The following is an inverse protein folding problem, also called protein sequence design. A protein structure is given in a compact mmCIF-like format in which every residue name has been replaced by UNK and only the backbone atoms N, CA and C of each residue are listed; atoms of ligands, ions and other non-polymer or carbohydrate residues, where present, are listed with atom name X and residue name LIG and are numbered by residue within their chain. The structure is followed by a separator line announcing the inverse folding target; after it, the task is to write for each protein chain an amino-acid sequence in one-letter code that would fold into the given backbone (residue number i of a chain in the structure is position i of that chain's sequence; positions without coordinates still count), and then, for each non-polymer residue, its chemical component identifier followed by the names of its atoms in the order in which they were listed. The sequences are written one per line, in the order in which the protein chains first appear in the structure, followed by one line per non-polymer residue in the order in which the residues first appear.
data_IF_699886659604
#
_entry.id   IF_699886659604
#
_cell.length_a   1.000
_cell.length_b   1.000
_cell.length_c   1.000
_cell.angle_alpha   90.00
_cell.angle_beta   90.00
_cell.angle_gamma   90.00
#
_symmetry.space_group_name_H-M   'P 1'
#
loop_
_entity.id
_entity.type
_entity.pdbx_description
1 polymer ?
#
# COMPACT_ATOMS: atom_id res chain seq x y z
N UNK A 1 -12.29 -8.00 30.83
CA UNK A 1 -13.96 -7.33 29.67
C UNK A 1 -13.00 -6.00 29.67
N UNK A 2 -13.33 -5.27 28.20
CA UNK A 2 -13.02 -4.31 28.08
C UNK A 2 -11.63 -3.80 27.87
N UNK A 3 -11.11 -5.04 26.97
CA UNK A 3 -9.99 -5.02 26.46
C UNK A 3 -9.51 -4.24 25.22
N UNK A 4 -10.65 -4.57 24.05
CA UNK A 4 -10.65 -3.96 23.25
C UNK A 4 -10.60 -1.92 22.95
N UNK A 5 -11.17 -1.40 24.12
CA UNK A 5 -10.99 0.20 24.59
C UNK A 5 -9.65 0.57 24.52
N UNK A 6 -8.77 -0.55 25.15
CA UNK A 6 -7.23 -0.33 25.84
C UNK A 6 -6.46 0.00 24.27
N UNK A 7 -7.15 -0.93 23.53
CA UNK A 7 -5.82 -1.30 22.52
C UNK A 7 -6.51 0.07 21.42
N UNK A 8 -7.56 1.06 21.58
CA UNK A 8 -8.01 2.00 20.71
C UNK A 8 -7.39 3.11 21.37
N UNK A 9 -5.79 3.26 22.15
CA UNK A 9 -5.97 4.74 23.04
C UNK A 9 -5.23 5.55 21.83
N UNK A 10 -4.60 5.81 20.93
CA UNK A 10 -4.45 6.41 20.01
C UNK A 10 -5.66 7.57 19.26
N UNK A 11 -7.39 6.98 19.27
CA UNK A 11 -8.51 7.29 18.97
C UNK A 11 -8.68 8.50 19.76
N UNK A 12 -8.07 8.81 21.07
CA UNK A 12 -8.16 9.98 22.56
C UNK A 12 -7.86 11.51 22.05
N UNK A 13 -6.92 11.10 20.99
CA UNK A 13 -5.84 12.27 20.41
C UNK A 13 -6.45 13.19 19.54
N UNK A 14 -7.16 14.04 19.94
CA UNK A 14 -7.63 15.57 18.98
C UNK A 14 -7.34 15.45 18.14
N UNK A 15 -5.64 15.48 17.77
CA UNK A 15 -5.12 15.50 16.60
C UNK A 15 -5.26 14.60 15.19
N UNK A 16 -5.51 12.86 15.90
CA UNK A 16 -5.55 12.00 15.52
C UNK A 16 -6.83 11.39 15.11
N UNK A 17 -8.25 11.77 15.50
CA UNK A 17 -9.47 12.09 15.54
C UNK A 17 -9.90 12.83 14.61
N UNK A 18 -9.15 14.06 14.57
CA UNK A 18 -9.34 15.05 12.95
C UNK A 18 -9.04 14.39 11.88
N UNK A 19 -7.69 13.58 11.70
CA UNK A 19 -7.46 12.45 10.69
C UNK A 19 -8.30 11.35 10.17
N UNK A 20 -8.70 10.51 11.68
CA UNK A 20 -10.14 9.87 11.03
C UNK A 20 -11.12 10.19 10.84
N UNK A 21 -11.71 11.30 10.79
CA UNK A 21 -12.64 11.92 10.68
C UNK A 21 -12.44 12.54 8.85
N UNK A 22 -11.62 13.22 8.79
CA UNK A 22 -11.49 13.68 7.20
C UNK A 22 -11.24 12.06 6.48
N UNK A 23 -10.61 10.94 6.69
CA UNK A 23 -10.48 9.47 6.07
C UNK A 23 -11.95 9.11 6.06
N UNK A 24 -12.56 9.28 6.85
CA UNK A 24 -14.19 8.58 6.95
C UNK A 24 -15.12 9.47 6.28
N UNK A 25 -14.86 10.94 5.90
CA UNK A 25 -15.93 11.57 5.01
C UNK A 25 -15.45 11.45 4.04
N UNK A 26 -13.71 11.06 3.80
CA UNK A 26 -14.09 10.73 2.25
C UNK A 26 -14.06 9.43 1.85
N UNK A 27 -13.97 8.51 2.77
CA UNK A 27 -14.33 7.01 2.01
C UNK A 27 -16.14 7.04 1.98
N UNK A 28 -16.69 8.12 2.95
CA UNK A 28 -18.12 8.24 2.71
C UNK A 28 -18.62 8.80 1.30
N UNK A 29 -17.38 9.56 0.96
CA UNK A 29 -17.87 10.66 -0.43
C UNK A 29 -17.70 9.83 -1.58
N UNK A 30 -16.38 8.85 -1.49
CA UNK A 30 -16.00 8.07 -2.51
C UNK A 30 -17.12 6.95 -2.35
N UNK A 31 -17.33 6.36 -1.97
CA UNK A 31 -17.42 4.61 -1.78
C UNK A 31 -18.78 4.06 -1.09
N UNK A 32 -19.33 5.94 -0.43
CA UNK A 32 -21.11 5.90 0.27
C UNK A 32 -20.85 4.71 1.41
N UNK A 33 -20.42 4.74 2.07
CA UNK A 33 -19.73 3.58 3.22
C UNK A 33 -19.38 4.85 3.95
N UNK A 34 -20.57 4.48 5.72
CA UNK A 34 -20.50 5.08 6.46
C UNK A 34 -19.80 4.05 7.76
N UNK A 35 -18.99 4.03 8.15
CA UNK A 35 -17.79 3.51 8.99
C UNK A 35 -18.37 4.04 10.09
N UNK A 36 -17.62 3.57 11.83
CA UNK A 36 -18.39 4.44 12.79
C UNK A 36 -16.76 4.37 13.49
N UNK A 37 -16.69 4.98 14.84
CA UNK A 37 -15.32 5.24 15.51
C UNK A 37 -15.69 4.00 16.12
N UNK A 38 -16.78 2.68 16.94
CA UNK A 38 -16.99 2.43 17.56
C UNK A 38 -16.53 0.64 17.08
N UNK A 39 -16.86 0.48 15.48
CA UNK A 39 -16.59 -0.50 15.07
C UNK A 39 -15.31 -1.54 15.35
N UNK A 40 -15.71 -2.20 15.22
CA UNK A 40 -14.46 -3.33 15.62
C UNK A 40 -13.65 -3.53 14.16
N UNK A 41 -12.35 -3.45 13.62
CA UNK A 41 -12.14 -3.90 12.48
C UNK A 41 -11.59 -2.21 12.09
N UNK A 42 -12.41 -0.96 12.75
CA UNK A 42 -11.93 0.30 11.91
C UNK A 42 -11.14 0.77 10.88
N UNK A 43 -10.23 0.07 11.84
CA UNK A 43 -8.44 0.19 10.80
C UNK A 43 -8.20 -0.48 10.18
N UNK A 44 -8.73 -1.73 10.07
CA UNK A 44 -8.66 -2.73 8.44
C UNK A 44 -9.64 -1.92 7.70
N UNK A 45 -10.55 -1.62 8.04
CA UNK A 45 -11.51 -0.52 6.53
C UNK A 45 -10.73 0.46 6.37
N UNK A 46 -10.22 1.01 7.13
CA UNK A 46 -9.48 2.44 6.94
C UNK A 46 -8.21 1.96 6.19
N UNK A 47 -7.89 1.26 6.28
CA UNK A 47 -6.68 0.85 5.28
C UNK A 47 -6.97 0.06 3.74
N UNK A 48 -7.96 -0.82 4.07
CA UNK A 48 -8.60 -0.91 2.80
C UNK A 48 -8.95 -0.36 1.67
N UNK A 49 -9.84 0.73 2.13
CA UNK A 49 -10.17 1.51 1.39
C UNK A 49 -9.20 2.30 0.92
N UNK A 50 -8.05 3.02 2.04
CA UNK A 50 -7.14 3.60 1.62
C UNK A 50 -6.03 2.77 0.01
N UNK A 51 -6.47 1.20 0.62
CA UNK A 51 -5.62 0.50 -0.64
C UNK A 51 -6.22 0.45 -2.24
N UNK A 52 -7.88 0.99 -1.87
CA UNK A 52 -8.77 0.71 -3.35
C UNK A 52 -9.13 2.81 -3.29
N UNK A 53 -9.10 3.92 -2.90
CA UNK A 53 -9.50 5.01 -3.23
C UNK A 53 -8.69 5.20 -4.47
N UNK A 54 -9.42 6.36 -5.24
CA UNK A 54 -7.97 6.84 -6.15
C UNK A 54 -8.16 8.38 -5.91
N UNK A 55 -8.32 9.05 -4.86
CA UNK A 55 -8.31 10.33 -3.93
C UNK A 55 -6.99 10.15 -3.38
N UNK A 56 -5.94 11.12 -4.14
CA UNK A 56 -4.72 11.49 -3.32
C UNK A 56 -5.04 12.17 -1.91
N UNK A 57 -5.86 12.48 -1.73
CA UNK A 57 -6.46 13.45 -0.17
C UNK A 57 -6.80 12.34 0.86
N UNK A 58 -7.36 11.19 0.43
CA UNK A 58 -7.69 9.80 1.35
C UNK A 58 -6.11 9.12 1.41
N UNK A 59 -5.45 9.17 0.70
CA UNK A 59 -3.90 8.50 0.41
C UNK A 59 -2.92 8.85 1.51
N UNK A 60 -2.68 10.58 1.20
CA UNK A 60 -2.17 11.29 2.35
C UNK A 60 -2.56 11.45 3.25
N UNK A 61 -3.83 11.81 3.60
CA UNK A 61 -4.73 11.69 5.07
C UNK A 61 -4.41 10.03 5.83
N UNK A 62 -4.03 9.18 5.19
CA UNK A 62 -4.18 7.96 5.77
C UNK A 62 -2.47 7.64 5.60
N UNK A 63 -1.34 7.86 5.22
CA UNK A 63 -0.11 8.23 5.40
C UNK A 63 0.13 8.98 6.92
N UNK A 64 -0.15 10.24 7.02
CA UNK A 64 0.10 11.20 7.85
C UNK A 64 -0.71 10.35 8.97
N UNK A 65 -1.60 9.39 9.14
CA UNK A 65 -1.79 8.38 10.16
C UNK A 65 -1.43 7.68 10.64
N UNK A 66 -0.87 6.48 10.02
CA UNK A 66 -0.02 5.86 10.15
C UNK A 66 1.55 6.18 10.75
N UNK A 67 2.26 7.22 10.04
CA UNK A 67 2.98 8.32 10.27
C UNK A 67 3.08 8.60 11.62
N UNK A 68 1.89 8.33 12.83
CA UNK A 68 1.79 8.88 13.88
C UNK A 68 1.31 7.71 14.76
N UNK A 69 0.65 6.71 14.14
CA UNK A 69 0.11 5.51 14.83
C UNK A 69 0.96 4.31 14.47
N UNK A 70 2.03 3.67 15.31
CA UNK A 70 2.96 2.85 14.44
C UNK A 70 2.22 1.31 14.43
N UNK A 71 1.28 1.67 15.11
CA UNK A 71 0.24 0.28 15.17
C UNK A 71 -0.40 0.05 14.09
N UNK A 72 -0.97 0.69 13.64
CA UNK A 72 -1.93 0.74 12.28
C UNK A 72 -0.89 0.48 11.11
N UNK A 73 0.39 0.03 10.99
CA UNK A 73 1.88 -0.47 10.20
C UNK A 73 1.79 -1.59 10.56
N UNK A 74 1.85 -2.21 11.44
CA UNK A 74 1.83 -3.82 12.08
C UNK A 74 0.72 -4.66 11.58
N UNK A 75 -0.55 -3.97 11.43
CA UNK A 75 -2.14 -4.68 11.16
C UNK A 75 -1.62 -5.38 9.34
N UNK A 76 -0.72 -4.04 8.89
CA UNK A 76 -0.43 -4.45 7.61
C UNK A 76 1.17 -5.40 7.00
N UNK A 77 1.10 -6.30 8.14
CA UNK A 77 2.14 -7.38 7.85
C UNK A 77 1.87 -8.47 8.07
N UNK A 78 0.78 -8.74 8.30
CA UNK A 78 -0.06 -10.18 8.23
C UNK A 78 -0.27 -10.84 6.73
N UNK A 79 -0.41 -9.89 5.98
CA UNK A 79 -0.08 -10.78 4.85
C UNK A 79 1.51 -10.77 5.05
N UNK A 80 1.63 -11.98 5.24
CA UNK A 80 3.27 -12.00 5.25
C UNK A 80 3.23 -13.18 3.67
N UNK A 81 3.73 -12.39 2.58
CA UNK A 81 4.07 -12.73 1.72
C UNK A 81 5.01 -14.47 1.29
N UNK A 82 4.13 -15.35 1.64
CA UNK A 82 5.19 -16.49 1.94
C UNK A 82 6.16 -16.86 0.63
N UNK A 83 6.99 -16.97 1.03
CA UNK A 83 8.22 -16.95 0.02
C UNK A 83 8.10 -17.44 -1.05
N UNK A 84 8.44 -16.80 -2.43
CA UNK A 84 8.24 -17.80 -3.43
C UNK A 84 9.33 -19.01 -3.69
N UNK A 85 9.10 -20.10 -3.41
CA UNK A 85 9.29 -21.62 -3.68
C UNK A 85 9.66 -21.74 -4.95
N UNK A 86 10.87 -22.41 -5.52
CA UNK A 86 11.41 -22.43 -6.56
C UNK A 86 12.04 -23.78 -6.67
N UNK A 87 11.72 -25.16 -6.96
CA UNK A 87 12.27 -26.49 -6.36
C UNK A 87 12.85 -26.65 -5.67
N UNK A 88 11.68 -26.33 -4.77
CA UNK A 88 12.26 -26.40 -3.07
C UNK A 88 12.72 -25.41 -2.09
N UNK A 89 13.84 -24.80 -2.92
CA UNK A 89 14.14 -23.64 -2.32
C UNK A 89 13.71 -21.92 -2.09
N UNK A 90 13.46 -21.39 -1.43
CA UNK A 90 13.37 -19.89 -0.92
C UNK A 90 13.66 -19.21 -2.06
N UNK A 91 12.76 -18.36 -2.83
CA UNK A 91 13.55 -17.05 -3.25
C UNK A 91 13.37 -15.95 -2.47
N UNK A 92 14.55 -15.24 -2.08
CA UNK A 92 14.22 -14.06 -1.08
C UNK A 92 13.87 -12.72 -2.76
N UNK A 93 12.61 -12.47 -2.17
CA UNK A 93 12.19 -11.19 -2.71
C UNK A 93 12.48 -10.07 -2.39
N UNK A 94 14.35 -9.96 -2.59
CA UNK A 94 14.55 -8.58 -2.21
C UNK A 94 15.00 -7.74 -3.38
N UNK A 95 13.81 -6.95 -3.46
CA UNK A 95 14.05 -5.92 -4.28
C UNK A 95 12.68 -5.69 -5.47
N UNK A 96 11.72 -6.15 -5.59
CA UNK A 96 10.43 -6.19 -6.94
C UNK A 96 10.87 -4.70 -7.35
N UNK A 97 11.29 -3.75 -6.97
CA UNK A 97 12.40 -2.76 -7.20
C UNK A 97 13.56 -1.90 -7.47
N UNK A 98 14.07 -1.54 -8.24
CA UNK A 98 15.47 -1.40 -8.70
C UNK A 98 16.59 -2.46 -8.53
N UNK A 99 16.39 -3.25 -9.72
CA UNK A 99 17.74 -4.23 -10.12
C UNK A 99 17.89 -4.37 -11.88
N UNK A 100 17.44 -2.72 -12.32
CA UNK A 100 17.98 -2.61 -13.77
C UNK A 100 18.93 -1.39 -13.99
N UNK A 101 20.38 -2.02 -14.51
CA UNK A 101 21.46 -0.83 -14.12
C UNK A 101 22.27 -1.08 -13.11
N UNK A 102 23.42 -1.14 -13.10
CA UNK A 102 24.92 -2.22 -14.02
C UNK A 102 25.73 -2.24 -13.45
N UNK A 103 26.86 -3.25 -13.53
CA UNK A 103 27.76 -2.98 -14.94
C UNK A 103 28.43 -4.48 -15.01
N UNK A 104 28.54 -5.29 -16.52
CA UNK A 104 29.77 -5.83 -16.30
C UNK A 104 29.25 -6.30 -17.79
N UNK A 105 29.77 -5.54 -18.75
CA UNK A 105 29.27 -6.77 -20.28
C UNK A 105 29.05 -5.88 -21.69
N UNK A 106 30.57 -5.70 -22.09
CA UNK A 106 30.13 -5.06 -23.05
C UNK A 106 29.89 -5.39 -24.34
N UNK A 107 28.76 -4.91 -24.70
CA UNK A 107 28.32 -5.28 -26.80
C UNK A 107 27.00 -3.75 -26.75
N UNK A 108 27.70 -2.89 -27.71
CA UNK A 108 26.44 -2.29 -28.74
C UNK A 108 24.99 -2.16 -28.58
N UNK A 109 24.64 -0.89 -28.84
CA UNK A 109 23.32 -0.32 -28.67
C UNK A 109 22.46 -1.20 -29.86
N UNK A 110 21.67 -2.32 -29.33
CA UNK A 110 20.84 -3.08 -30.13
C UNK A 110 19.16 -1.96 -30.49
N UNK A 111 19.87 -0.93 -31.75
CA UNK A 111 18.32 -0.46 -32.36
C UNK A 111 17.70 -1.94 -32.63
N UNK A 112 16.38 -1.81 -32.34
CA UNK A 112 15.27 -3.01 -32.45
C UNK A 112 14.72 -2.59 -34.43
N UNK A 113 15.22 -3.22 -35.39
CA UNK A 113 14.84 -2.59 -36.83
C UNK A 113 13.52 -3.72 -36.87
N UNK A 114 12.36 -2.57 -37.14
CA UNK A 114 10.94 -2.81 -37.24
C UNK A 114 11.14 -3.54 -38.70
N UNK A 115 10.40 -4.84 -39.34
CA UNK A 115 10.09 -5.21 -40.45
C UNK A 115 8.69 -5.30 -40.88
N UNK A 116 8.24 -4.19 -41.99
CA UNK A 116 7.17 -4.22 -42.28
C UNK A 116 6.94 -4.69 -44.00
N UNK A 117 5.91 -5.80 -44.39
CA UNK A 117 5.61 -6.10 -45.27
C UNK A 117 7.34 -6.61 -45.90
N UNK A 118 8.26 -7.35 -45.68
CA UNK A 118 9.75 -7.47 -46.40
C UNK A 118 10.14 -6.78 -45.94
N UNK A 119 10.35 -5.46 -45.83
CA UNK A 119 11.23 -4.34 -46.29
C UNK A 119 11.58 -3.53 -44.41
N UNK A 120 12.42 -3.85 -43.75
CA UNK A 120 13.30 -3.00 -42.77
C UNK A 120 12.81 -1.28 -42.88
N UNK A 121 12.11 -1.29 -41.61
CA UNK A 121 11.75 0.23 -41.23
C UNK A 121 12.57 0.17 -40.14
N UNK A 122 13.30 1.63 -40.09
CA UNK A 122 14.34 2.52 -38.80
C UNK A 122 13.96 3.80 -38.68
#
# INVERSE_FOLDING_TARGET
MNSATSERNWLFDPSLLKLVHQCRRLIQSEFGVKLHLNEDGLEQHLAEYARKTRSKHLVHTWEALKQRVPELNTANIEEEIAPRMYRGQPIAEEGAKKATEEMSGTDCPRQKKVIYRGQVVG
#
